data_IF_258954160678
#
_entry.id   IF_258954160678
#
_cell.length_a   1.000
_cell.length_b   1.000
_cell.length_c   1.000
_cell.angle_alpha   90.00
_cell.angle_beta   90.00
_cell.angle_gamma   90.00
#
_symmetry.space_group_name_H-M   'P 1'
#
loop_
_entity.id
_entity.type
_entity.pdbx_description
1 polymer ?
#
# COMPACT_ATOMS: atom_id res chain seq x y z
N UNK A 1 -21.52 3.33 16.44
CA UNK A 1 -20.90 4.59 16.80
C UNK A 1 -21.63 5.79 16.48
N UNK A 2 -21.89 6.46 18.02
CA UNK A 2 -22.17 7.58 17.89
C UNK A 2 -21.88 9.32 17.51
N UNK A 3 -22.21 10.62 17.16
CA UNK A 3 -21.77 11.61 16.47
C UNK A 3 -21.09 11.77 18.32
N UNK A 4 -21.47 12.01 19.63
CA UNK A 4 -21.54 12.39 20.50
C UNK A 4 -19.72 11.68 20.64
N UNK A 5 -19.83 10.24 20.67
CA UNK A 5 -18.49 9.31 20.79
C UNK A 5 -17.51 10.11 20.23
N UNK A 6 -17.59 10.52 19.11
CA UNK A 6 -16.52 11.20 17.90
C UNK A 6 -15.45 12.18 18.74
N UNK A 7 -17.33 13.20 19.07
CA UNK A 7 -16.92 14.81 19.78
C UNK A 7 -16.39 14.91 20.98
N UNK A 8 -16.39 13.69 21.93
CA UNK A 8 -15.65 13.36 23.23
C UNK A 8 -14.27 12.97 22.82
N UNK A 9 -13.59 11.90 21.97
CA UNK A 9 -13.14 11.64 21.67
C UNK A 9 -11.81 12.94 20.62
N UNK A 10 -12.40 13.95 20.14
CA UNK A 10 -11.97 14.94 19.50
C UNK A 10 -11.74 15.74 20.78
N UNK A 11 -12.64 16.17 22.00
CA UNK A 11 -12.85 17.02 22.91
C UNK A 11 -11.23 16.39 23.85
N UNK A 12 -10.89 15.15 24.18
CA UNK A 12 -10.08 14.62 24.84
C UNK A 12 -8.83 15.10 23.77
N UNK A 13 -8.35 14.72 23.16
CA UNK A 13 -7.16 14.66 22.45
C UNK A 13 -6.99 15.87 21.64
N UNK A 14 -7.80 17.47 21.71
CA UNK A 14 -7.88 18.68 20.79
C UNK A 14 -8.02 18.60 19.18
N UNK A 15 -7.00 17.88 18.54
CA UNK A 15 -6.98 17.37 17.60
C UNK A 15 -6.06 16.34 17.06
N UNK A 16 -6.67 15.55 16.42
CA UNK A 16 -6.02 14.54 16.01
C UNK A 16 -6.62 13.41 14.72
N UNK A 17 -5.65 12.52 14.16
CA UNK A 17 -5.95 11.66 12.94
C UNK A 17 -7.21 10.85 13.40
N UNK A 18 -8.04 10.34 12.58
CA UNK A 18 -9.06 9.32 12.78
C UNK A 18 -8.74 8.18 13.70
N UNK A 19 -7.16 7.85 13.26
CA UNK A 19 -6.57 6.77 14.64
C UNK A 19 -6.30 7.20 15.96
N UNK A 20 -5.96 8.15 15.84
CA UNK A 20 -5.33 9.01 17.84
C UNK A 20 -7.27 8.94 18.43
N UNK A 21 -8.10 9.52 17.70
CA UNK A 21 -9.26 9.98 18.02
C UNK A 21 -9.96 8.38 18.63
N UNK A 22 -9.84 7.37 17.32
CA UNK A 22 -10.21 6.08 17.48
C UNK A 22 -9.96 5.08 18.54
N UNK A 23 -8.16 5.68 18.43
CA UNK A 23 -7.95 5.11 20.46
C UNK A 23 -8.18 5.78 21.15
N UNK A 24 -8.68 6.81 22.04
CA UNK A 24 -9.32 7.51 22.82
C UNK A 24 -10.27 7.14 22.91
N UNK A 25 -11.39 6.57 22.02
CA UNK A 25 -12.35 6.17 22.54
C UNK A 25 -13.01 5.18 21.95
N UNK A 26 -11.94 3.81 22.19
CA UNK A 26 -11.97 2.60 22.10
C UNK A 26 -12.20 1.96 20.83
N UNK A 27 -12.26 2.79 19.42
CA UNK A 27 -13.11 2.15 18.15
C UNK A 27 -11.62 2.55 17.23
N UNK A 28 -12.54 1.42 16.20
CA UNK A 28 -11.73 1.24 15.06
C UNK A 28 -11.83 2.16 13.99
N UNK A 29 -10.03 2.66 13.33
CA UNK A 29 -9.95 3.82 12.37
C UNK A 29 -11.17 4.28 11.33
N UNK A 30 -11.16 2.92 10.60
CA UNK A 30 -12.25 3.09 10.12
C UNK A 30 -13.46 3.74 9.80
N UNK A 31 -14.08 3.58 10.71
CA UNK A 31 -15.83 3.93 11.34
C UNK A 31 -15.24 5.37 12.04
N UNK A 32 -14.25 5.82 12.92
CA UNK A 32 -14.25 6.79 13.18
C UNK A 32 -14.13 7.63 11.91
N UNK A 33 -12.62 7.68 10.82
CA UNK A 33 -12.93 7.92 9.47
C UNK A 33 -13.68 8.50 8.95
N UNK A 34 -14.90 7.49 8.85
CA UNK A 34 -16.27 7.47 8.44
C UNK A 34 -17.42 8.74 8.72
N UNK A 35 -17.36 8.36 10.16
CA UNK A 35 -18.29 9.62 10.67
C UNK A 35 -17.37 11.19 10.72
N UNK A 36 -15.83 10.98 11.14
CA UNK A 36 -15.15 12.48 10.84
C UNK A 36 -15.97 13.12 9.26
N UNK A 37 -15.64 12.48 8.47
CA UNK A 37 -16.00 12.85 7.21
C UNK A 37 -17.76 13.25 6.94
N UNK A 38 -18.30 12.82 7.46
CA UNK A 38 -19.97 13.36 8.18
C UNK A 38 -20.13 14.41 8.57
N UNK A 39 -19.11 14.16 9.60
CA UNK A 39 -19.04 15.94 10.50
C UNK A 39 -18.53 16.60 10.16
N UNK A 40 -17.49 16.50 8.88
CA UNK A 40 -16.88 17.56 7.77
C UNK A 40 -18.05 18.07 7.16
N UNK A 41 -18.52 17.10 6.17
CA UNK A 41 -19.27 17.63 5.93
C UNK A 41 -20.66 18.27 6.01
N UNK A 42 -20.86 18.59 7.49
CA UNK A 42 -21.92 19.40 8.09
C UNK A 42 -21.28 20.43 8.77
N UNK A 43 -19.85 20.81 8.83
CA UNK A 43 -19.49 21.96 9.54
C UNK A 43 -18.97 21.70 10.74
N UNK A 44 -19.25 20.42 11.72
CA UNK A 44 -18.95 20.48 12.70
C UNK A 44 -17.57 20.22 13.33
N UNK A 45 -16.49 19.90 12.70
CA UNK A 45 -15.24 19.34 12.62
C UNK A 45 -14.62 20.14 11.20
N UNK A 46 -13.39 20.36 11.60
CA UNK A 46 -12.33 20.35 9.97
C UNK A 46 -11.42 20.14 9.84
N UNK A 47 -11.00 19.84 8.50
CA UNK A 47 -9.39 19.43 8.40
C UNK A 47 -8.73 20.48 8.84
N UNK A 48 -7.72 20.42 9.56
CA UNK A 48 -6.60 21.85 10.72
C UNK A 48 -5.29 21.28 9.72
N UNK A 49 -5.02 20.27 9.48
CA UNK A 49 -4.00 19.87 8.84
C UNK A 49 -3.48 18.02 8.16
N UNK A 50 -2.51 18.03 8.20
CA UNK A 50 -2.32 16.43 7.41
C UNK A 50 -0.85 16.11 8.10
N UNK A 51 -1.17 15.11 8.73
CA UNK A 51 0.25 13.96 9.14
C UNK A 51 1.12 13.66 8.50
N UNK A 52 2.28 14.11 8.25
CA UNK A 52 3.64 13.36 6.98
C UNK A 52 3.68 12.37 7.40
N UNK A 53 3.68 11.19 6.77
CA UNK A 53 3.82 9.80 6.25
C UNK A 53 4.67 9.39 4.90
N UNK A 54 5.19 8.35 5.17
CA UNK A 54 5.93 7.80 4.22
C UNK A 54 4.87 6.80 3.25
N UNK A 55 3.42 7.02 3.30
CA UNK A 55 2.25 6.40 2.98
C UNK A 55 1.46 7.14 3.05
N UNK A 56 0.56 6.63 3.43
CA UNK A 56 -1.07 7.50 2.87
C UNK A 56 -0.40 8.67 4.03
N UNK A 57 -1.33 9.90 3.79
CA UNK A 57 -1.32 11.07 4.21
C UNK A 57 -2.64 11.87 4.51
N UNK A 58 -2.69 11.01 6.35
CA UNK A 58 -4.33 11.26 6.97
C UNK A 58 -3.94 12.66 7.35
N UNK A 59 -5.93 12.82 7.44
CA UNK A 59 -6.08 14.42 7.64
C UNK A 59 -6.31 14.49 9.51
N UNK A 60 -5.49 15.34 9.93
CA UNK A 60 -5.68 16.01 11.20
C UNK A 60 -7.25 17.02 11.41
N UNK A 61 -7.92 16.13 12.52
CA UNK A 61 -9.07 16.77 12.44
C UNK A 61 -9.24 17.73 13.88
N UNK A 62 -9.92 18.92 13.99
CA UNK A 62 -10.30 20.19 15.11
C UNK A 62 -11.79 19.70 15.33
N UNK A 63 -12.22 19.94 15.92
CA UNK A 63 -13.62 21.00 16.34
C UNK A 63 -13.35 22.26 15.94
N UNK A 64 -15.10 22.65 15.75
CA UNK A 64 -15.87 23.88 15.22
C UNK A 64 -15.79 23.98 13.74
N UNK A 65 -16.13 24.53 13.42
CA UNK A 65 -16.37 25.19 11.62
C UNK A 65 -14.94 25.92 11.39
N UNK A 66 -14.30 25.06 10.47
CA UNK A 66 -13.01 26.15 10.13
C UNK A 66 -12.28 25.66 8.04
N UNK A 67 -11.92 26.37 7.41
CA UNK A 67 -11.41 26.19 6.56
C UNK A 67 -10.43 24.86 6.34
N UNK A 68 -10.76 24.10 5.24
CA UNK A 68 -10.06 22.95 5.01
C UNK A 68 -8.51 23.47 4.61
N UNK A 69 -7.63 22.18 5.52
CA UNK A 69 -6.60 22.65 5.28
C UNK A 69 -5.65 22.38 3.58
N UNK A 70 -5.22 22.76 2.95
CA UNK A 70 -4.94 22.38 1.47
C UNK A 70 -3.63 20.94 2.07
N UNK A 71 -4.11 20.33 0.85
CA UNK A 71 -3.55 18.80 1.04
C UNK A 71 -2.18 18.78 0.68
N UNK A 72 -0.85 18.56 1.22
CA UNK A 72 0.06 18.86 0.44
C UNK A 72 0.23 17.44 -0.09
N UNK A 73 1.38 17.94 -1.44
CA UNK A 73 1.55 16.71 -2.24
C UNK A 73 2.32 15.71 -1.70
N UNK A 74 2.67 14.29 -2.35
CA UNK A 74 3.14 13.10 -1.46
C UNK A 74 4.22 13.53 -1.63
N UNK A 75 5.43 14.28 -2.47
CA UNK A 75 6.72 14.43 -2.39
C UNK A 75 6.88 15.29 -1.11
N UNK A 76 6.22 16.28 -0.87
CA UNK A 76 6.06 17.36 0.10
C UNK A 76 6.12 16.98 1.22
N UNK A 77 4.59 15.98 1.18
CA UNK A 77 4.41 14.80 2.54
C UNK A 77 5.58 14.36 3.37
N UNK A 78 6.09 13.26 2.27
CA UNK A 78 7.22 11.85 2.47
C UNK A 78 8.92 13.04 2.86
N UNK A 79 9.20 14.51 2.15
CA UNK A 79 10.28 15.44 2.74
C UNK A 79 9.76 15.72 4.20
N UNK A 80 8.62 16.15 4.18
CA UNK A 80 8.52 16.80 5.55
C UNK A 80 8.66 15.81 6.73
N UNK A 81 8.29 14.25 6.30
CA UNK A 81 8.37 12.76 7.41
C UNK A 81 10.16 12.56 7.33
N UNK A 82 10.84 12.76 6.53
CA UNK A 82 12.14 11.95 6.69
C UNK A 82 13.09 13.34 7.18
N UNK A 83 12.52 14.34 7.14
CA UNK A 83 13.22 16.24 7.92
C UNK A 83 12.63 15.23 9.47
N UNK A 84 11.84 15.20 9.91
CA UNK A 84 11.10 15.03 11.34
C UNK A 84 11.11 13.01 11.71
N UNK A 85 11.47 12.26 10.95
CA UNK A 85 11.65 10.89 11.24
C UNK A 85 13.17 10.44 10.44
N UNK A 86 14.47 10.94 11.08
CA UNK A 86 15.54 10.98 10.28
C UNK A 86 16.07 9.80 10.32
N UNK A 87 15.83 8.82 11.72
CA UNK A 87 16.40 7.25 11.69
C UNK A 87 15.80 6.23 10.76
N UNK A 88 14.18 6.68 11.00
CA UNK A 88 13.52 5.52 10.37
C UNK A 88 13.51 5.88 8.95
N UNK A 89 14.14 7.28 8.37
CA UNK A 89 14.32 7.57 6.93
C UNK A 89 15.64 6.89 6.44
N UNK A 90 16.02 6.99 7.60
CA UNK A 90 17.96 5.86 7.13
C UNK A 90 17.62 4.47 6.86
N UNK A 91 16.67 3.66 8.16
CA UNK A 91 16.19 2.25 8.08
C UNK A 91 15.74 1.77 7.07
N UNK A 92 14.81 2.82 6.38
CA UNK A 92 13.73 2.86 5.07
C UNK A 92 14.63 2.55 3.77
N UNK A 93 15.51 3.65 3.64
CA UNK A 93 16.50 3.28 2.86
C UNK A 93 17.67 2.21 2.69
N UNK A 94 17.82 1.92 3.51
CA UNK A 94 18.55 0.56 3.85
C UNK A 94 18.13 -0.65 3.38
N UNK A 95 16.72 -0.45 4.07
CA UNK A 95 15.73 -1.59 3.37
C UNK A 95 15.36 -1.91 2.24
N UNK A 96 15.26 -0.34 1.02
CA UNK A 96 15.12 -0.57 0.15
C UNK A 96 16.40 -1.14 -1.50
N UNK A 97 17.38 -0.43 -0.50
CA UNK A 97 18.48 -0.63 -0.89
C UNK A 97 19.02 -2.35 -1.15
N UNK A 98 18.72 -3.02 0.07
CA UNK A 98 18.76 -4.71 0.63
C UNK A 98 17.61 -5.24 -0.60
N UNK A 99 16.87 -4.56 -0.29
CA UNK A 99 15.75 -5.34 -1.39
C UNK A 99 15.77 -5.06 -2.90
N UNK A 100 16.39 -4.23 -3.27
CA UNK A 100 17.27 -3.62 -5.07
C UNK A 100 18.33 -4.50 -5.41
N UNK A 101 19.43 -4.89 -4.23
CA UNK A 101 20.32 -5.48 -4.15
C UNK A 101 19.74 -7.22 -4.73
N UNK A 102 18.98 -8.13 -3.89
CA UNK A 102 18.21 -9.30 -3.27
C UNK A 102 17.26 -9.16 -5.20
N UNK A 103 16.23 -8.42 -5.73
CA UNK A 103 15.67 -8.30 -7.07
C UNK A 103 16.78 -8.31 -8.33
N UNK A 104 17.98 -7.64 -7.99
CA UNK A 104 19.18 -7.54 -9.39
C UNK A 104 19.31 -9.09 -9.03
N UNK A 105 19.94 -9.43 -7.79
CA UNK A 105 20.77 -11.17 -7.57
C UNK A 105 19.74 -11.84 -8.27
N UNK A 106 18.20 -12.09 -7.73
CA UNK A 106 17.06 -13.04 -8.37
C UNK A 106 16.99 -12.91 -9.84
N UNK A 107 17.27 -11.72 -10.21
CA UNK A 107 16.92 -11.62 -11.80
C UNK A 107 18.44 -11.91 -12.80
N UNK A 108 19.61 -11.80 -11.98
CA UNK A 108 21.03 -12.48 -12.40
C UNK A 108 20.55 -14.14 -12.67
N UNK A 109 19.94 -14.54 -11.40
CA UNK A 109 20.28 -16.33 -11.24
C UNK A 109 18.77 -16.53 -12.68
N UNK A 110 18.06 -16.06 -12.74
CA UNK A 110 16.74 -16.06 -13.42
C UNK A 110 17.63 -16.21 -15.03
N UNK A 111 18.21 -15.24 -15.67
CA UNK A 111 18.53 -15.15 -16.44
C UNK A 111 19.56 -15.66 -16.73
N UNK A 112 20.36 -16.81 -15.75
CA UNK A 112 21.40 -17.33 -16.00
C UNK A 112 21.00 -19.00 -16.36
N UNK A 113 19.95 -19.37 -15.92
CA UNK A 113 18.85 -20.41 -15.73
C UNK A 113 18.29 -20.36 -17.07
N UNK A 114 17.89 -19.55 -17.24
CA UNK A 114 17.11 -19.13 -18.92
C UNK A 114 18.19 -19.17 -20.07
N UNK A 115 19.17 -19.03 -19.60
CA UNK A 115 20.36 -19.60 -20.44
C UNK A 115 20.64 -21.28 -21.20
N UNK A 116 20.89 -21.58 -19.91
CA UNK A 116 21.29 -22.84 -19.46
C UNK A 116 19.96 -23.30 -20.30
N UNK A 117 18.99 -23.33 -19.83
CA UNK A 117 17.58 -23.56 -20.42
C UNK A 117 17.41 -24.26 -22.13
N UNK A 118 18.10 -22.35 -22.72
CA UNK A 118 17.85 -22.06 -23.51
C UNK A 118 18.96 -22.87 -24.63
N UNK A 119 20.39 -23.67 -24.23
CA UNK A 119 21.03 -24.05 -24.29
C UNK A 119 20.98 -25.64 -24.63
N UNK A 120 20.31 -26.00 -23.69
CA UNK A 120 19.97 -27.48 -23.53
C UNK A 120 18.59 -28.10 -24.49
N UNK A 121 17.70 -27.16 -25.23
CA UNK A 121 16.93 -26.87 -26.26
C UNK A 121 17.51 -28.19 -27.45
N UNK A 122 17.94 -27.99 -27.73
CA UNK A 122 18.74 -28.67 -29.25
C UNK A 122 18.83 -29.95 -28.66
N UNK A 123 18.82 -30.79 -27.25
CA UNK A 123 19.26 -31.83 -26.85
C UNK A 123 17.92 -32.49 -26.49
N UNK A 124 16.97 -31.71 -25.95
CA UNK A 124 15.48 -32.19 -25.29
C UNK A 124 14.49 -32.18 -27.14
N UNK A 125 15.28 -30.89 -28.20
CA UNK A 125 14.17 -31.41 -29.64
C UNK A 125 14.60 -32.50 -29.95
N UNK A 126 15.86 -33.34 -30.22
CA UNK A 126 16.11 -34.63 -30.47
C UNK A 126 15.61 -35.97 -29.59
N UNK A 127 14.97 -35.98 -28.22
CA UNK A 127 14.39 -36.45 -27.78
C UNK A 127 12.48 -36.46 -27.70
N UNK A 128 12.48 -35.15 -28.35
CA UNK A 128 10.67 -35.12 -28.88
C UNK A 128 10.64 -35.95 -29.92
N UNK A 129 9.48 -36.73 -29.78
CA UNK A 129 8.95 -37.78 -30.02
C UNK A 129 8.84 -37.70 -31.79
N UNK A 130 9.11 -38.66 -32.55
CA UNK A 130 8.93 -38.74 -33.82
C UNK A 130 7.55 -38.84 -34.04
N UNK A 131 7.15 -37.85 -35.06
CA UNK A 131 6.18 -38.17 -35.70
C UNK A 131 4.61 -37.84 -34.90
N UNK A 132 3.83 -36.71 -34.75
CA UNK A 132 2.49 -36.81 -34.29
C UNK A 132 1.66 -37.21 -35.07
N UNK A 133 2.03 -37.44 -36.14
CA UNK A 133 1.07 -37.91 -37.38
C UNK A 133 0.61 -39.00 -36.79
N UNK A 134 1.55 -40.18 -35.74
CA UNK A 134 1.20 -41.36 -35.40
C UNK A 134 0.25 -41.40 -34.51
N UNK A 135 -0.23 -40.25 -33.98
CA UNK A 135 -1.27 -39.85 -32.84
C UNK A 135 -2.82 -40.55 -32.87
N UNK A 136 -3.26 -41.26 -32.95
CA UNK A 136 -4.65 -41.29 -33.32
C UNK A 136 -5.79 -40.42 -32.59
N UNK A 137 -6.54 -39.34 -33.39
CA UNK A 137 -7.26 -38.25 -33.26
C UNK A 137 -8.30 -38.42 -32.03
N UNK A 138 -8.09 -39.16 -31.56
CA UNK A 138 -9.48 -39.50 -30.01
C UNK A 138 -8.55 -38.97 -29.22
N UNK A 139 -7.58 -38.36 -28.99
CA UNK A 139 -7.18 -37.99 -27.53
C UNK A 139 -7.51 -36.21 -27.24
N UNK A 140 -7.90 -35.86 -28.21
CA UNK A 140 -8.52 -34.43 -28.35
C UNK A 140 -10.20 -34.18 -27.36
N UNK A 141 -9.57 -34.13 -26.19
CA UNK A 141 -10.73 -34.21 -25.05
C UNK A 141 -10.92 -32.89 -25.48
N UNK A 142 -12.26 -32.13 -25.72
CA UNK A 142 -13.14 -31.01 -26.10
C UNK A 142 -13.33 -30.57 -25.08
N UNK A 143 -12.96 -29.13 -24.69
CA UNK A 143 -13.44 -28.91 -23.68
C UNK A 143 -14.99 -28.73 -23.47
N UNK A 144 -15.45 -29.41 -22.34
CA UNK A 144 -16.89 -28.93 -21.99
C UNK A 144 -17.51 -27.27 -21.62
N UNK A 145 -18.42 -26.61 -22.59
CA UNK A 145 -18.86 -25.62 -22.17
C UNK A 145 -19.32 -25.21 -20.91
#
# INVERSE_FOLDING_TARGET
MTESEILVGLRLVGKGTAEQIGKAIVRGRKACAEMLRKLEARGVVHVCGWLPTPGEIPPIYALGPGERAPKPSRSESFRLWAELNPREFKKQQARRSQAQKRAKRIRREVLAMNALATDQRPALERWACPDLSMLPRSIYLRPQA
#
